data_IF_207266780368
#
_entry.id   IF_207266780368
#
_cell.length_a   1.000
_cell.length_b   1.000
_cell.length_c   1.000
_cell.angle_alpha   90.00
_cell.angle_beta   90.00
_cell.angle_gamma   90.00
#
_symmetry.space_group_name_H-M   'P 1'
#
loop_
_entity.id
_entity.type
_entity.pdbx_description
1 polymer ?
#
# COMPACT_ATOMS: atom_id res chain seq x y z
N UNK A 1 30.00 -24.88 28.49
CA UNK A 1 28.49 -24.30 28.23
C UNK A 1 28.23 -22.82 28.66
N UNK A 2 28.98 -21.89 29.08
CA UNK A 2 28.55 -20.09 29.55
C UNK A 2 28.72 -19.36 28.10
N UNK A 3 30.02 -19.83 26.90
CA UNK A 3 29.61 -19.47 25.85
C UNK A 3 28.42 -19.51 24.83
N UNK A 4 27.23 -20.46 25.05
CA UNK A 4 25.86 -20.60 24.00
C UNK A 4 25.30 -19.92 24.92
N UNK A 5 24.85 -19.59 26.27
CA UNK A 5 23.86 -18.51 26.51
C UNK A 5 24.08 -17.24 26.25
N UNK A 6 24.96 -16.46 25.28
CA UNK A 6 25.35 -15.43 25.15
C UNK A 6 24.73 -15.05 23.34
N UNK A 7 25.06 -15.80 22.49
CA UNK A 7 24.31 -15.40 21.42
C UNK A 7 22.13 -15.89 21.61
N UNK A 8 21.71 -16.86 22.59
CA UNK A 8 20.34 -16.56 22.50
C UNK A 8 19.98 -15.65 23.44
N UNK A 9 20.87 -14.70 24.12
CA UNK A 9 19.93 -13.57 24.35
C UNK A 9 19.94 -11.99 23.66
N UNK A 10 20.78 -12.38 22.46
CA UNK A 10 21.28 -11.22 21.89
C UNK A 10 19.78 -11.22 20.13
N UNK A 11 19.30 -12.53 20.01
CA UNK A 11 18.76 -12.95 19.29
C UNK A 11 16.83 -12.68 19.84
N UNK A 12 16.84 -12.21 21.11
CA UNK A 12 15.51 -11.90 21.63
C UNK A 12 15.69 -10.63 21.67
N UNK A 13 16.76 -9.72 21.74
CA UNK A 13 16.35 -8.16 21.80
C UNK A 13 15.93 -7.56 21.32
N UNK A 14 16.49 -7.74 19.75
CA UNK A 14 15.66 -7.28 18.29
C UNK A 14 14.35 -7.60 17.78
N UNK A 15 13.65 -7.23 18.27
CA UNK A 15 11.95 -7.38 17.86
C UNK A 15 12.02 -6.51 16.73
N UNK A 16 12.14 -7.08 15.28
CA UNK A 16 11.79 -6.56 13.91
C UNK A 16 10.29 -6.73 13.54
N UNK A 17 9.67 -5.66 13.83
CA UNK A 17 7.86 -6.06 12.91
C UNK A 17 7.67 -5.40 11.93
N UNK A 18 7.52 -6.14 10.60
CA UNK A 18 7.48 -6.26 9.88
C UNK A 18 6.23 -6.04 9.03
N UNK A 19 5.54 -4.82 8.25
CA UNK A 19 4.04 -5.70 7.46
C UNK A 19 4.02 -5.89 6.36
N UNK A 20 3.47 -7.04 6.51
CA UNK A 20 3.86 -7.46 5.10
C UNK A 20 2.62 -7.55 3.88
N UNK A 21 1.95 -6.88 4.31
CA UNK A 21 0.77 -6.54 3.67
C UNK A 21 -0.17 -5.66 4.45
N UNK A 22 -1.05 -4.74 3.25
CA UNK A 22 -2.17 -4.01 3.66
C UNK A 22 -3.32 -3.99 2.61
N UNK A 23 -4.32 -4.05 3.08
CA UNK A 23 -5.48 -3.73 1.92
C UNK A 23 -7.06 -3.19 2.96
N UNK A 24 -7.33 -2.62 2.27
CA UNK A 24 -8.51 -1.70 2.97
C UNK A 24 -9.64 -1.30 1.69
N UNK A 25 -10.86 -0.85 2.88
CA UNK A 25 -12.08 -0.19 1.96
C UNK A 25 -11.80 1.08 2.64
N UNK A 26 -11.89 2.12 1.75
CA UNK A 26 -12.07 3.88 2.32
C UNK A 26 -13.35 4.32 2.76
N UNK A 27 -14.62 3.27 2.39
CA UNK A 27 -15.56 4.09 2.30
C UNK A 27 -16.18 2.77 3.14
N UNK A 28 -15.85 1.43 3.94
CA UNK A 28 -16.65 0.90 4.93
C UNK A 28 -16.13 1.03 6.00
N UNK A 29 -17.06 1.32 7.32
CA UNK A 29 -16.81 1.57 8.65
C UNK A 29 -18.15 1.45 9.53
N UNK A 30 -18.59 1.99 10.42
CA UNK A 30 -19.25 1.46 11.43
C UNK A 30 -20.46 2.36 11.03
N UNK A 31 -20.31 3.77 9.99
CA UNK A 31 -21.72 4.29 9.79
C UNK A 31 -22.58 3.37 8.91
N UNK A 32 -21.67 2.90 7.90
CA UNK A 32 -22.54 1.73 7.64
C UNK A 32 -23.56 1.08 7.67
N UNK A 33 -22.68 0.29 8.92
CA UNK A 33 -23.71 -0.66 10.04
C UNK A 33 -24.81 0.20 10.62
N UNK A 34 -24.64 1.63 11.47
CA UNK A 34 -25.79 2.60 11.29
C UNK A 34 -26.75 2.87 10.43
N UNK A 35 -26.55 3.17 9.17
CA UNK A 35 -27.70 3.02 8.05
C UNK A 35 -28.15 1.56 8.01
N UNK A 36 -27.79 0.68 8.22
CA UNK A 36 -28.56 -0.56 7.89
C UNK A 36 -29.36 -0.80 9.02
N UNK A 37 -28.90 -0.13 10.35
CA UNK A 37 -30.27 0.10 11.90
C UNK A 37 -31.20 0.62 11.13
N UNK A 38 -30.78 2.23 10.87
CA UNK A 38 -32.03 3.26 10.17
C UNK A 38 -33.36 2.68 8.94
N UNK A 39 -32.45 1.68 8.51
CA UNK A 39 -33.54 1.29 7.29
C UNK A 39 -33.74 0.09 7.96
N UNK A 40 -33.74 -0.77 8.46
CA UNK A 40 -34.59 -1.32 9.27
C UNK A 40 -35.80 -0.88 10.04
N UNK A 41 -35.60 0.12 10.53
CA UNK A 41 -36.40 0.68 11.41
C UNK A 41 -37.36 1.76 10.79
N UNK A 42 -37.44 2.01 9.60
CA UNK A 42 -37.84 2.67 8.52
C UNK A 42 -39.01 2.00 7.67
N UNK A 43 -38.06 0.88 7.81
CA UNK A 43 -39.07 -0.45 7.12
C UNK A 43 -39.79 -0.86 7.86
N UNK A 44 -39.59 -1.17 9.41
CA UNK A 44 -40.88 -1.42 10.14
C UNK A 44 -41.54 -0.97 10.36
N UNK A 45 -41.40 0.79 10.80
CA UNK A 45 -42.40 1.61 10.65
C UNK A 45 -43.30 1.86 9.67
N UNK A 46 -42.65 2.15 8.41
CA UNK A 46 -43.16 2.29 7.09
C UNK A 46 -43.15 3.46 6.54
N UNK A 47 -42.26 4.17 6.97
CA UNK A 47 -41.68 5.41 7.16
C UNK A 47 -40.70 5.75 5.57
N UNK A 48 -40.73 6.78 5.29
CA UNK A 48 -39.63 6.74 4.06
C UNK A 48 -38.85 7.56 4.82
N UNK A 49 -37.62 7.41 4.22
CA UNK A 49 -36.58 9.17 4.98
C UNK A 49 -36.96 10.15 4.37
N UNK A 50 -37.21 10.27 2.90
CA UNK A 50 -37.20 11.60 1.95
C UNK A 50 -37.88 12.05 2.48
N UNK A 51 -39.48 11.82 3.71
CA UNK A 51 -40.64 12.25 4.07
C UNK A 51 -40.15 13.14 5.67
N UNK A 52 -39.02 12.41 5.88
CA UNK A 52 -38.28 13.09 7.21
C UNK A 52 -37.87 14.65 7.35
N UNK A 53 -38.05 15.23 8.28
CA UNK A 53 -37.16 16.41 8.29
C UNK A 53 -35.53 16.47 8.27
N UNK A 54 -34.67 17.43 8.06
CA UNK A 54 -33.27 17.11 8.66
C UNK A 54 -33.02 17.28 9.67
N UNK A 55 -33.81 17.58 11.00
CA UNK A 55 -33.94 17.34 12.24
C UNK A 55 -34.27 15.72 12.64
N UNK A 56 -35.02 15.43 12.02
CA UNK A 56 -35.74 13.81 12.14
C UNK A 56 -35.02 12.80 12.03
N UNK A 57 -34.07 12.99 10.70
CA UNK A 57 -33.03 12.37 10.06
C UNK A 57 -31.52 12.33 11.00
N UNK A 58 -31.72 13.92 11.29
CA UNK A 58 -30.16 13.61 12.81
C UNK A 58 -30.71 12.80 13.75
N UNK A 59 -32.19 12.47 14.19
CA UNK A 59 -32.63 11.94 15.26
C UNK A 59 -32.87 10.48 15.19
N UNK A 60 -33.36 10.37 13.86
CA UNK A 60 -32.98 8.48 13.23
C UNK A 60 -31.63 8.46 13.16
N UNK A 61 -30.83 9.47 12.98
CA UNK A 61 -29.40 8.58 12.50
C UNK A 61 -28.87 8.29 14.29
N UNK A 62 -28.71 9.42 15.18
CA UNK A 62 -28.55 9.11 16.71
C UNK A 62 -28.62 7.84 17.40
N UNK A 63 -30.26 7.80 17.08
CA UNK A 63 -31.12 6.66 17.26
C UNK A 63 -30.93 5.39 17.11
N UNK A 64 -30.53 5.18 15.48
CA UNK A 64 -29.83 4.11 15.30
C UNK A 64 -28.02 3.88 15.55
N UNK A 65 -27.93 4.73 15.88
CA UNK A 65 -26.46 4.26 16.49
C UNK A 65 -26.09 4.12 18.28
N UNK A 66 -27.48 4.23 18.52
CA UNK A 66 -27.37 3.87 20.12
C UNK A 66 -28.54 2.36 19.98
N UNK A 67 -29.16 1.75 18.87
CA UNK A 67 -29.44 0.77 18.88
C UNK A 67 -28.36 -0.40 18.55
N UNK A 68 -28.04 0.16 17.43
CA UNK A 68 -26.57 -0.60 16.92
C UNK A 68 -25.48 -1.03 17.70
N UNK A 69 -25.32 -0.37 18.85
CA UNK A 69 -24.41 0.06 20.07
C UNK A 69 -24.84 -1.10 20.66
N UNK A 70 -26.27 -0.82 21.37
CA UNK A 70 -26.88 -2.12 22.19
C UNK A 70 -27.52 -3.33 21.62
N UNK A 71 -27.17 -3.31 20.51
CA UNK A 71 -28.01 -4.86 19.90
C UNK A 71 -26.62 -5.81 20.12
N UNK A 72 -25.42 -5.65 20.14
CA UNK A 72 -24.71 -7.05 19.94
C UNK A 72 -24.49 -7.32 21.59
N UNK A 73 -25.20 -6.72 22.86
CA UNK A 73 -25.31 -7.35 24.03
C UNK A 73 -26.41 -8.07 23.89
N UNK A 74 -27.77 -7.94 23.32
CA UNK A 74 -28.77 -7.84 23.04
C UNK A 74 -29.65 -8.96 22.12
N UNK A 75 -30.61 -9.51 22.12
CA UNK A 75 -30.94 -10.46 21.20
C UNK A 75 -32.09 -9.55 20.30
N UNK A 76 -32.18 -8.63 20.87
CA UNK A 76 -33.16 -7.46 20.63
C UNK A 76 -33.05 -6.06 21.37
N UNK A 77 -33.10 -5.16 20.21
CA UNK A 77 -33.21 -3.61 20.68
C UNK A 77 -34.58 -2.64 20.51
N UNK A 78 -35.00 -1.97 21.39
CA UNK A 78 -36.15 -1.47 20.59
C UNK A 78 -36.04 0.02 20.50
N UNK A 79 -36.26 0.80 19.52
CA UNK A 79 -36.35 1.98 18.43
C UNK A 79 -37.00 2.60 18.69
N UNK A 80 -37.28 4.03 18.82
CA UNK A 80 -38.16 4.69 19.39
C UNK A 80 -37.69 6.37 18.46
N UNK A 81 -38.60 6.12 17.79
CA UNK A 81 -38.41 8.18 17.03
C UNK A 81 -39.55 8.94 17.11
N UNK A 82 -39.63 9.98 17.85
CA UNK A 82 -40.44 10.92 17.95
C UNK A 82 -40.60 11.90 16.45
N UNK A 83 -42.00 11.98 15.98
CA UNK A 83 -42.07 12.71 14.98
C UNK A 83 -43.18 13.55 14.91
N UNK A 84 -43.07 14.85 15.53
CA UNK A 84 -44.03 15.55 16.06
C UNK A 84 -44.53 15.36 17.43
N UNK A 85 -45.67 14.98 17.29
CA UNK A 85 -46.32 14.21 18.64
C UNK A 85 -46.35 13.33 18.72
N UNK A 86 -46.30 12.03 17.40
CA UNK A 86 -46.33 10.70 17.58
C UNK A 86 -44.83 10.28 17.38
N UNK A 87 -45.00 9.06 18.59
CA UNK A 87 -43.74 8.15 18.48
C UNK A 87 -43.83 7.36 17.76
N UNK A 88 -43.28 6.37 17.02
CA UNK A 88 -42.56 5.71 16.50
C UNK A 88 -42.31 4.71 16.52
N UNK A 89 -42.41 3.60 16.90
CA UNK A 89 -41.31 2.14 18.04
C UNK A 89 -41.25 0.87 16.97
N UNK A 90 -39.87 0.30 17.24
CA UNK A 90 -39.71 -0.59 16.35
C UNK A 90 -38.77 -1.55 16.95
N UNK A 91 -38.95 -2.85 17.33
CA UNK A 91 -38.29 -3.74 17.58
C UNK A 91 -37.48 -4.57 16.53
N UNK A 92 -36.16 -4.46 16.69
CA UNK A 92 -35.06 -4.88 15.72
C UNK A 92 -34.71 -6.36 16.57
N UNK A 93 -34.41 -7.07 15.66
CA UNK A 93 -34.08 -9.09 16.31
C UNK A 93 -32.29 -8.50 15.74
N UNK A 94 -31.39 -8.87 16.49
CA UNK A 94 -29.98 -9.28 15.70
C UNK A 94 -30.22 -10.19 14.45
N UNK A 95 -30.73 -10.92 14.87
CA UNK A 95 -31.55 -11.80 13.73
C UNK A 95 -31.58 -11.30 12.30
N UNK A 96 -32.04 -10.49 12.21
CA UNK A 96 -32.69 -9.13 11.27
C UNK A 96 -32.21 -8.30 11.29
N UNK A 97 -30.79 -7.85 12.11
CA UNK A 97 -29.66 -6.98 11.83
C UNK A 97 -28.66 -8.10 11.25
N UNK A 98 -28.45 -9.31 11.72
CA UNK A 98 -27.43 -9.61 11.04
C UNK A 98 -27.33 -9.49 9.38
N UNK A 99 -28.79 -10.91 9.01
CA UNK A 99 -28.90 -10.85 7.57
C UNK A 99 -28.78 -9.19 6.78
N UNK A 100 -29.13 -8.47 7.36
CA UNK A 100 -29.55 -6.81 6.50
C UNK A 100 -27.94 -6.61 6.61
N UNK A 101 -26.69 -7.02 7.21
CA UNK A 101 -25.27 -6.75 7.45
C UNK A 101 -25.04 -7.75 6.28
N UNK A 102 -24.94 -8.96 5.81
CA UNK A 102 -24.27 -9.61 5.15
C UNK A 102 -23.75 -8.98 3.63
N UNK A 103 -24.42 -7.90 2.97
CA UNK A 103 -23.59 -7.47 2.14
C UNK A 103 -22.03 -6.49 2.85
N UNK A 104 -22.24 -5.91 3.61
CA UNK A 104 -21.08 -5.41 4.41
C UNK A 104 -20.43 -6.11 4.77
N UNK A 105 -20.55 -7.69 5.56
CA UNK A 105 -19.64 -8.47 5.89
C UNK A 105 -19.31 -8.63 4.77
N UNK A 106 -19.57 -9.20 3.60
CA UNK A 106 -19.20 -9.80 2.30
C UNK A 106 -17.70 -8.85 1.77
N UNK A 107 -18.00 -7.28 2.22
CA UNK A 107 -17.06 -6.31 1.59
C UNK A 107 -15.62 -6.73 2.72
N UNK A 108 -16.14 -6.65 4.26
CA UNK A 108 -14.42 -6.96 4.83
C UNK A 108 -13.88 -8.44 4.49
N UNK A 109 -14.63 -9.14 4.02
CA UNK A 109 -14.11 -10.25 3.41
C UNK A 109 -12.83 -10.00 2.38
N UNK A 110 -13.42 -8.79 0.99
CA UNK A 110 -12.01 -8.82 0.08
C UNK A 110 -10.96 -8.26 0.52
N UNK A 111 -10.40 -6.98 1.14
CA UNK A 111 -9.73 -6.88 1.71
C UNK A 111 -8.80 -7.67 2.71
N UNK A 112 -9.84 -8.87 3.23
CA UNK A 112 -8.79 -10.00 3.91
C UNK A 112 -7.88 -10.77 3.00
N UNK A 113 -9.30 -11.12 2.41
CA UNK A 113 -8.54 -11.90 1.11
C UNK A 113 -7.22 -11.29 0.29
N UNK A 114 -7.22 -9.95 -0.12
CA UNK A 114 -6.42 -9.05 -0.78
C UNK A 114 -4.89 -8.97 -0.04
N UNK A 115 -4.82 -8.92 1.03
CA UNK A 115 -3.64 -9.00 2.26
C UNK A 115 -3.35 -10.17 2.29
N UNK A 116 -3.70 -11.37 2.60
CA UNK A 116 -3.37 -12.24 2.43
C UNK A 116 -2.77 -12.93 0.88
N UNK A 117 -3.18 -12.88 0.32
CA UNK A 117 -2.77 -13.15 -1.25
C UNK A 117 -1.36 -12.25 -1.61
N UNK A 118 -1.63 -11.29 -1.18
CA UNK A 118 -0.75 -10.07 -1.18
C UNK A 118 0.61 -10.61 -0.13
N UNK A 119 0.35 -11.11 0.84
CA UNK A 119 1.44 -11.55 1.76
C UNK A 119 2.08 -12.64 1.77
N UNK A 120 1.24 -13.29 0.74
CA UNK A 120 1.62 -15.28 0.06
C UNK A 120 1.44 -16.13 1.48
N UNK A 121 0.22 -15.90 1.71
CA UNK A 121 0.14 -15.94 3.66
C UNK A 121 -1.53 -16.86 3.28
N UNK A 122 -1.88 -18.06 4.16
CA UNK A 122 -3.17 -17.93 4.03
C UNK A 122 -3.95 -18.07 4.91
N UNK A 123 -5.09 -18.21 5.41
CA UNK A 123 -5.52 -18.10 6.61
C UNK A 123 -4.78 -18.92 7.95
N UNK A 124 -4.49 -20.25 8.11
CA UNK A 124 -4.04 -21.42 8.57
C UNK A 124 -2.68 -20.47 9.05
N UNK A 125 -2.06 -19.35 8.42
CA UNK A 125 -0.98 -19.44 9.00
C UNK A 125 -1.21 -17.94 9.39
N UNK A 126 -2.19 -17.39 9.98
CA UNK A 126 -2.10 -16.70 11.29
C UNK A 126 -2.49 -16.97 12.28
N UNK A 127 -1.29 -16.58 13.22
CA UNK A 127 -1.06 -17.22 14.76
C UNK A 127 -2.53 -16.56 15.52
N UNK A 128 -2.49 -15.17 15.04
CA UNK A 128 -3.45 -14.03 16.26
C UNK A 128 -4.29 -13.28 15.41
N UNK A 129 -5.65 -13.23 15.78
CA UNK A 129 -6.31 -11.98 14.92
C UNK A 129 -6.96 -10.85 15.75
N UNK A 130 -6.17 -9.30 15.94
CA UNK A 130 -6.43 -8.11 16.56
C UNK A 130 -7.62 -7.24 15.64
N UNK A 131 -8.45 -7.29 16.65
CA UNK A 131 -9.79 -6.39 16.44
C UNK A 131 -9.51 -5.15 17.07
N UNK A 132 -9.36 -3.78 15.94
CA UNK A 132 -8.93 -2.45 16.18
C UNK A 132 -10.22 -1.65 15.65
N UNK A 133 -10.13 -1.06 16.59
CA UNK A 133 -11.71 0.28 16.02
C UNK A 133 -12.89 -0.36 17.05
N UNK A 134 -13.78 1.16 17.25
CA UNK A 134 -15.22 0.97 17.86
C UNK A 134 -15.89 -0.21 17.16
N UNK A 135 -16.11 -0.04 15.51
CA UNK A 135 -16.67 -1.00 14.57
C UNK A 135 -16.39 -2.65 15.09
N UNK A 136 -15.49 -2.95 15.37
CA UNK A 136 -15.03 -4.57 16.17
C UNK A 136 -15.70 -4.83 17.18
N UNK A 137 -16.03 -3.95 17.66
CA UNK A 137 -17.31 -4.04 19.05
C UNK A 137 -18.51 -5.12 18.84
N UNK A 138 -18.87 -4.71 17.36
CA UNK A 138 -20.19 -5.23 16.80
C UNK A 138 -19.87 -6.71 16.93
N UNK A 139 -21.09 -7.37 17.06
CA UNK A 139 -21.03 -8.90 18.01
C UNK A 139 -21.41 -9.36 16.33
N UNK A 140 -22.04 -9.02 15.09
CA UNK A 140 -21.58 -9.39 13.95
C UNK A 140 -20.39 -9.34 13.30
N UNK A 141 -19.69 -8.28 13.48
CA UNK A 141 -18.26 -8.23 13.30
C UNK A 141 -17.70 -9.39 13.08
N UNK A 142 -17.37 -9.46 14.52
CA UNK A 142 -16.76 -10.57 15.52
C UNK A 142 -17.00 -11.63 15.35
N UNK A 143 -18.26 -12.11 14.79
CA UNK A 143 -18.60 -13.75 14.37
C UNK A 143 -18.39 -13.66 13.32
N UNK A 144 -18.66 -12.69 12.76
CA UNK A 144 -18.24 -12.96 10.58
C UNK A 144 -16.80 -13.39 10.88
N UNK A 145 -15.64 -12.24 11.71
CA UNK A 145 -14.28 -12.33 11.63
C UNK A 145 -13.83 -14.34 12.53
N UNK A 146 -14.40 -14.62 12.82
CA UNK A 146 -14.60 -15.85 13.88
C UNK A 146 -14.41 -16.89 12.90
N UNK A 147 -16.06 -16.90 12.33
CA UNK A 147 -16.26 -17.72 11.33
C UNK A 147 -14.89 -18.11 9.74
N UNK A 148 -14.61 -16.74 9.66
CA UNK A 148 -13.42 -16.70 8.89
C UNK A 148 -12.40 -17.20 9.01
N UNK A 149 -11.53 -16.66 10.08
CA UNK A 149 -10.11 -17.22 10.83
C UNK A 149 -10.31 -18.77 11.47
N UNK A 150 -11.48 -18.70 11.70
CA UNK A 150 -11.86 -20.27 12.90
C UNK A 150 -10.98 -19.70 13.95
N UNK A 151 -10.56 -18.57 14.65
CA UNK A 151 -9.74 -18.27 16.10
C UNK A 151 -10.80 -17.18 16.99
N UNK A 152 -10.71 -17.15 17.47
CA UNK A 152 -10.95 -16.27 18.66
C UNK A 152 -9.92 -15.17 18.33
N UNK A 153 -10.42 -13.92 17.99
CA UNK A 153 -9.61 -12.53 18.29
C UNK A 153 -9.42 -12.30 19.50
N UNK A 154 -8.10 -11.97 19.91
CA UNK A 154 -7.54 -11.55 21.11
C UNK A 154 -8.53 -10.08 21.54
N UNK A 155 -8.50 -10.33 22.80
CA UNK A 155 -9.26 -9.07 23.26
C UNK A 155 -8.33 -8.41 24.65
N UNK A 156 -7.37 -8.77 24.40
CA UNK A 156 -6.17 -8.23 25.58
C UNK A 156 -5.92 -6.45 25.34
N UNK A 157 -6.17 -6.50 23.67
CA UNK A 157 -5.87 -4.59 24.15
C UNK A 157 -7.57 -4.26 23.48
N UNK A 158 -7.64 -2.71 24.34
CA UNK A 158 -8.76 -1.85 24.26
C UNK A 158 -8.82 -1.91 22.59
N UNK A 159 -9.97 -1.84 21.84
CA UNK A 159 -10.01 -1.56 20.56
C UNK A 159 -9.80 0.24 20.24
N UNK A 160 -10.41 0.93 21.35
CA UNK A 160 -10.44 2.20 20.97
C UNK A 160 -9.26 3.06 21.29
N UNK A 161 -8.18 2.41 21.90
CA UNK A 161 -7.20 2.96 22.55
C UNK A 161 -5.95 2.39 21.82
N UNK A 162 -5.78 1.47 21.14
CA UNK A 162 -4.79 0.60 20.69
C UNK A 162 -3.85 1.40 19.73
N UNK A 163 -4.31 2.46 18.77
CA UNK A 163 -4.37 2.95 17.55
C UNK A 163 -3.16 4.26 18.58
N UNK A 164 -3.63 4.81 19.62
CA UNK A 164 -3.14 5.91 20.48
C UNK A 164 -1.68 5.73 20.92
N UNK A 165 -2.42 3.82 21.41
CA UNK A 165 -0.91 3.53 22.43
C UNK A 165 -0.30 2.89 21.51
N UNK A 166 0.16 2.86 20.25
CA UNK A 166 0.00 2.37 19.01
C UNK A 166 1.71 3.94 18.59
N UNK A 167 0.68 5.27 18.32
CA UNK A 167 1.08 6.21 18.19
C UNK A 167 2.13 6.29 19.19
N UNK A 168 2.13 6.42 20.70
CA UNK A 168 3.21 6.67 21.49
C UNK A 168 4.07 5.78 21.72
N UNK A 169 3.74 4.63 20.75
CA UNK A 169 5.23 3.83 21.28
C UNK A 169 5.85 3.88 19.61
N UNK A 170 5.44 4.20 19.02
CA UNK A 170 6.11 5.20 17.52
C UNK A 170 6.37 6.63 18.41
N UNK A 171 6.48 7.83 19.00
CA UNK A 171 6.65 8.32 19.38
C UNK A 171 8.37 8.51 20.18
N UNK A 172 8.21 7.31 20.79
CA UNK A 172 9.30 6.90 22.03
C UNK A 172 10.16 6.15 21.10
N UNK A 173 9.73 5.39 19.92
CA UNK A 173 11.01 4.91 19.07
C UNK A 173 11.81 6.00 18.36
N UNK A 174 11.20 7.01 17.67
CA UNK A 174 11.45 8.03 17.43
C UNK A 174 12.54 9.16 18.25
N UNK A 175 12.17 8.97 19.17
CA UNK A 175 12.84 9.82 20.37
C UNK A 175 14.55 8.74 20.95
N UNK A 176 14.14 7.37 20.25
CA UNK A 176 15.19 6.56 20.69
C UNK A 176 15.29 6.40 22.47
N UNK A 177 14.00 6.06 23.05
CA UNK A 177 13.67 6.03 24.31
C UNK A 177 14.68 4.36 24.57
N UNK A 178 15.28 4.10 25.55
CA UNK A 178 15.89 3.08 26.38
C UNK A 178 14.88 1.92 25.72
N UNK A 179 13.54 1.89 26.59
CA UNK A 179 12.67 0.76 26.32
C UNK A 179 12.19 0.41 25.57
N UNK A 180 12.14 0.70 24.17
CA UNK A 180 12.27 0.61 22.69
C UNK A 180 13.10 1.10 21.46
N UNK A 181 14.10 1.11 21.97
CA UNK A 181 15.04 1.42 21.14
C UNK A 181 15.79 0.29 20.45
N UNK A 182 15.01 -0.86 20.68
CA UNK A 182 15.69 -2.63 20.15
C UNK A 182 14.66 -2.68 19.09
N UNK A 183 13.51 -1.92 18.76
CA UNK A 183 12.53 -2.58 18.28
C UNK A 183 12.32 -1.22 16.95
N UNK A 184 12.09 -2.20 15.68
CA UNK A 184 12.58 -1.90 14.16
C UNK A 184 11.24 -2.20 13.33
N UNK A 185 10.30 -1.34 13.09
CA UNK A 185 9.16 -1.21 12.53
C UNK A 185 9.38 -0.98 11.24
N UNK A 186 9.25 -1.95 9.97
CA UNK A 186 9.17 -1.63 8.88
C UNK A 186 7.38 -1.36 8.46
N UNK A 187 7.42 -0.49 7.01
CA UNK A 187 5.99 0.28 6.74
C UNK A 187 5.88 -0.09 5.36
N UNK A 188 4.97 -0.83 4.49
CA UNK A 188 4.83 -0.56 3.02
C UNK A 188 4.19 0.54 2.58
N UNK A 189 3.94 0.75 1.59
CA UNK A 189 3.29 1.84 0.27
C UNK A 189 1.95 0.76 0.48
N UNK A 190 0.79 1.72 0.96
CA UNK A 190 -1.00 1.15 0.88
C UNK A 190 -1.54 0.66 -0.75
N UNK A 191 -0.73 1.82 -1.16
CA UNK A 191 -1.21 2.07 -2.97
C UNK A 191 -0.35 1.93 -3.78
N UNK A 192 -0.82 1.50 -5.44
CA UNK A 192 0.29 1.65 -6.34
C UNK A 192 0.35 2.71 -6.81
N UNK A 193 1.37 3.57 -6.61
CA UNK A 193 1.46 4.82 -7.42
C UNK A 193 2.13 4.42 -8.49
N UNK A 194 2.11 5.86 -9.89
CA UNK A 194 2.76 5.28 -11.04
C UNK A 194 1.60 6.20 -12.07
N UNK A 195 1.70 6.30 -13.38
CA UNK A 195 1.60 7.14 -14.74
C UNK A 195 1.21 6.29 -15.39
N UNK A 196 -0.08 7.67 -16.40
CA UNK A 196 -0.66 7.03 -17.76
C UNK A 196 0.51 7.33 -18.40
N UNK A 197 0.66 5.87 -19.43
CA UNK A 197 1.06 6.13 -20.69
C UNK A 197 0.42 5.41 -21.44
N UNK A 198 1.17 5.36 -23.03
CA UNK A 198 0.44 4.68 -24.14
C UNK A 198 1.49 3.12 -24.29
N UNK A 199 0.18 2.71 -24.82
CA UNK A 199 1.05 1.41 -24.75
C UNK A 199 0.85 0.43 -26.60
N UNK A 200 1.83 0.18 -27.00
CA UNK A 200 1.86 -0.63 -27.97
C UNK A 200 0.95 -1.81 -28.04
N UNK A 201 -0.25 -2.41 -28.20
CA UNK A 201 -0.68 -3.97 -28.40
C UNK A 201 -0.80 -4.69 -29.43
N UNK A 202 -0.86 -4.25 -30.83
CA UNK A 202 -0.08 -4.57 -31.86
C UNK A 202 0.31 -3.90 -32.54
N UNK A 203 1.44 -4.66 -33.82
CA UNK A 203 2.31 -3.46 -34.11
C UNK A 203 1.66 -2.31 -34.72
N UNK A 204 2.08 -1.04 -34.59
CA UNK A 204 1.64 0.49 -34.96
C UNK A 204 0.01 0.47 -34.23
N UNK A 205 -0.96 -0.44 -33.67
CA UNK A 205 -1.50 0.43 -32.53
C UNK A 205 -1.59 0.19 -31.21
N UNK A 206 -1.96 1.85 -30.99
CA UNK A 206 -1.81 2.41 -29.59
C UNK A 206 -2.93 2.51 -29.06
N UNK A 207 -2.71 2.13 -27.68
CA UNK A 207 -4.13 2.47 -26.48
C UNK A 207 -3.27 3.56 -25.67
N UNK A 208 -4.30 4.77 -25.51
CA UNK A 208 -3.63 5.62 -24.65
C UNK A 208 -4.46 5.07 -23.14
N UNK A 209 -4.36 6.10 -21.94
CA UNK A 209 -4.68 5.82 -21.18
C UNK A 209 -4.14 4.93 -19.98
N UNK A 210 -3.75 3.98 -20.09
CA UNK A 210 -2.95 3.13 -19.72
C UNK A 210 -1.99 3.20 -18.45
N UNK A 211 -2.17 2.37 -17.24
CA UNK A 211 -1.85 3.01 -16.08
C UNK A 211 -0.21 1.87 -15.74
N UNK A 212 0.98 2.72 -15.66
CA UNK A 212 2.36 2.04 -15.44
C UNK A 212 2.34 2.20 -14.04
N UNK A 213 2.70 1.21 -13.10
CA UNK A 213 2.89 0.83 -11.61
C UNK A 213 4.28 1.70 -11.91
N UNK A 214 5.20 2.73 -11.01
CA UNK A 214 6.21 2.88 -10.52
C UNK A 214 6.67 2.51 -9.26
N UNK A 215 5.66 2.38 -8.12
CA UNK A 215 5.74 2.23 -6.83
C UNK A 215 4.32 1.37 -6.74
N UNK A 216 4.89 0.17 -6.88
CA UNK A 216 3.64 -1.05 -6.25
C UNK A 216 2.85 -1.00 -4.72
N UNK A 217 1.87 -1.44 -4.76
CA UNK A 217 1.56 -1.65 -3.75
C UNK A 217 2.55 -2.27 -2.70
N UNK A 218 2.43 -2.31 -1.59
CA UNK A 218 2.99 -3.37 -0.24
C UNK A 218 4.42 -3.51 -0.53
N UNK A 219 5.47 -2.12 -1.52
CA UNK A 219 6.72 -2.25 -1.40
C UNK A 219 7.03 -1.12 0.07
N UNK A 220 8.14 -1.67 0.57
CA UNK A 220 8.20 -1.29 1.82
C UNK A 220 9.02 -0.10 1.54
N UNK A 221 8.49 0.38 2.64
CA UNK A 221 9.31 2.34 2.49
C UNK A 221 10.27 2.62 3.54
N UNK A 222 10.92 3.83 3.45
CA UNK A 222 11.04 4.50 2.30
C UNK A 222 11.84 3.80 1.00
N UNK A 223 10.72 4.33 -0.42
CA UNK A 223 11.35 3.51 -1.92
C UNK A 223 11.86 4.86 -2.59
N UNK A 224 12.26 4.06 -3.78
CA UNK A 224 12.60 5.15 -4.89
C UNK A 224 12.62 4.26 -5.93
N UNK A 225 12.20 4.46 -7.05
CA UNK A 225 12.10 4.11 -8.02
C UNK A 225 11.78 4.68 -9.53
N UNK A 226 12.27 4.18 -10.64
CA UNK A 226 12.72 5.05 -11.93
C UNK A 226 11.91 4.30 -12.72
N UNK A 227 11.21 4.77 -13.64
CA UNK A 227 10.87 4.15 -15.50
C UNK A 227 10.63 4.85 -15.91
N UNK A 228 11.48 4.33 -17.19
CA UNK A 228 11.79 5.10 -18.71
C UNK A 228 11.20 5.24 -19.61
N UNK A 229 10.49 6.28 -19.90
CA UNK A 229 9.06 6.63 -20.59
C UNK A 229 9.95 7.15 -22.26
N UNK A 230 9.09 7.01 -23.15
CA UNK A 230 9.34 7.52 -23.99
C UNK A 230 8.38 8.20 -25.14
N UNK A 231 9.10 9.11 -26.30
CA UNK A 231 7.67 9.94 -26.67
C UNK A 231 7.32 9.44 -27.58
N UNK A 232 6.05 9.20 -27.29
CA UNK A 232 4.76 8.83 -28.27
C UNK A 232 4.21 9.36 -29.83
N UNK A 233 4.84 10.43 -29.89
CA UNK A 233 4.65 11.30 -31.34
C UNK A 233 5.90 12.09 -32.12
N UNK A 234 5.54 12.07 -33.39
CA UNK A 234 6.65 12.51 -34.05
C UNK A 234 6.59 14.18 -33.97
N UNK A 235 7.88 14.87 -33.47
CA UNK A 235 8.17 16.04 -33.11
C UNK A 235 7.29 16.40 -31.76
N UNK A 236 6.94 15.76 -30.90
CA UNK A 236 6.66 15.73 -29.61
C UNK A 236 7.44 17.02 -28.38
N UNK A 237 7.19 18.00 -28.16
CA UNK A 237 8.20 19.19 -27.59
C UNK A 237 7.71 18.86 -25.99
N UNK A 238 6.95 18.29 -25.41
CA UNK A 238 6.28 18.25 -24.50
C UNK A 238 5.49 16.59 -23.65
N UNK A 239 6.40 16.38 -22.64
CA UNK A 239 5.96 14.75 -21.70
C UNK A 239 4.92 15.13 -20.95
N UNK A 240 3.70 15.09 -20.95
CA UNK A 240 3.13 15.26 -19.71
C UNK A 240 2.74 13.71 -18.37
N UNK A 241 3.36 13.90 -17.45
CA UNK A 241 3.77 13.15 -16.62
C UNK A 241 2.37 13.51 -15.42
N UNK A 242 1.31 12.02 -15.66
CA UNK A 242 -0.09 12.42 -14.34
C UNK A 242 0.44 11.32 -13.51
N UNK A 243 0.58 12.11 -12.22
CA UNK A 243 0.61 10.95 -11.03
C UNK A 243 -0.96 10.76 -10.46
N UNK A 244 -0.18 9.32 -10.23
CA UNK A 244 -1.67 8.69 -9.99
C UNK A 244 -1.49 7.49 -9.01
N UNK A 245 -2.50 7.29 -8.02
CA UNK A 245 -2.86 6.27 -7.13
C UNK A 245 -3.87 4.93 -7.30
N UNK A 246 -4.05 4.32 -7.30
CA UNK A 246 -4.27 3.13 -7.50
C UNK A 246 -4.13 1.33 -8.13
N UNK A 247 -5.30 0.95 -8.20
CA UNK A 247 -4.50 -0.57 -8.66
C UNK A 247 -5.75 -0.97 -9.84
N UNK A 248 -6.24 0.14 -10.67
CA UNK A 248 -7.20 -0.13 -11.78
C UNK A 248 -5.66 -0.03 -13.22
N UNK A 249 -6.01 -0.91 -14.10
CA UNK A 249 -5.11 -0.87 -15.29
C UNK A 249 -5.20 0.23 -15.88
N UNK A 250 -6.52 0.74 -15.84
CA UNK A 250 -6.67 1.97 -16.78
C UNK A 250 -6.76 3.82 -15.95
N UNK A 251 -6.08 4.31 -16.59
CA UNK A 251 -5.22 5.65 -15.41
C UNK A 251 -6.73 6.49 -14.95
N UNK A 252 -8.22 6.26 -15.93
CA UNK A 252 -9.03 7.34 -15.55
C UNK A 252 -9.35 7.05 -14.22
N UNK A 253 -9.50 5.69 -13.93
CA UNK A 253 -10.33 4.71 -12.78
C UNK A 253 -9.24 5.13 -11.33
N UNK A 254 -8.24 5.79 -11.67
CA UNK A 254 -7.09 5.53 -10.25
C UNK A 254 -7.30 7.19 -9.61
N UNK A 255 -6.92 7.25 -8.92
CA UNK A 255 -6.93 8.73 -8.07
C UNK A 255 -5.73 9.67 -8.69
N UNK A 256 -6.63 10.93 -9.60
CA UNK A 256 -5.44 11.97 -9.54
C UNK A 256 -4.44 12.62 -8.79
N UNK A 257 -3.26 12.61 -8.48
CA UNK A 257 -2.43 13.48 -7.40
C UNK A 257 -1.84 14.73 -7.72
N UNK A 258 -1.40 14.47 -9.08
CA UNK A 258 -0.91 16.22 -9.70
C UNK A 258 -0.77 15.49 -11.37
N UNK A 259 0.39 17.05 -11.64
CA UNK A 259 0.35 16.50 -12.72
C UNK A 259 2.00 17.20 -13.22
N UNK A 260 3.22 16.77 -13.55
CA UNK A 260 4.31 17.29 -14.23
C UNK A 260 4.59 17.49 -15.95
N UNK A 261 4.88 19.08 -16.27
CA UNK A 261 4.95 19.26 -17.95
C UNK A 261 6.30 19.59 -17.87
N UNK A 262 7.18 18.59 -18.80
CA UNK A 262 8.73 18.70 -18.97
C UNK A 262 8.81 18.77 -20.54
N UNK A 263 9.59 20.04 -21.02
CA UNK A 263 10.13 19.89 -22.56
C UNK A 263 10.68 18.98 -23.01
N UNK A 264 10.97 19.19 -24.01
CA UNK A 264 11.76 17.72 -24.92
C UNK A 264 12.24 17.99 -25.86
N UNK A 265 13.24 17.77 -26.26
CA UNK A 265 13.78 17.41 -28.17
C UNK A 265 12.79 17.21 -28.92
N UNK A 266 12.76 18.56 -29.76
CA UNK A 266 11.86 17.76 -31.04
C UNK A 266 12.42 16.46 -32.01
N UNK A 267 11.83 15.31 -32.18
CA UNK A 267 12.66 14.20 -33.12
C UNK A 267 11.53 13.64 -33.41
N UNK A 268 11.96 11.93 -34.26
CA UNK A 268 10.86 11.44 -34.79
C UNK A 268 10.54 10.64 -33.15
N UNK A 269 9.20 10.01 -33.34
CA UNK A 269 8.81 9.00 -32.05
C UNK A 269 9.59 8.05 -31.35
N UNK A 270 9.43 8.14 -30.40
CA UNK A 270 10.54 7.02 -29.44
C UNK A 270 12.25 7.72 -29.38
N UNK A 271 12.80 8.91 -30.17
CA UNK A 271 13.70 8.91 -29.91
C UNK A 271 14.42 9.73 -28.71
N UNK A 272 13.18 10.07 -27.93
CA UNK A 272 13.61 11.23 -26.92
C UNK A 272 13.03 9.99 -25.81
N UNK A 273 13.67 9.65 -24.39
CA UNK A 273 14.11 9.58 -23.31
C UNK A 273 13.45 10.10 -22.64
N UNK A 274 12.40 9.99 -21.08
CA UNK A 274 12.36 10.73 -20.10
C UNK A 274 12.42 9.61 -19.00
N UNK A 275 13.13 9.43 -17.50
CA UNK A 275 13.40 8.68 -16.55
C UNK A 275 12.21 9.96 -15.33
N UNK A 276 11.21 8.67 -14.74
CA UNK A 276 10.18 9.49 -13.74
C UNK A 276 10.66 8.70 -12.64
N UNK A 277 10.78 9.15 -12.02
CA UNK A 277 11.36 8.81 -10.61
C UNK A 277 10.57 9.16 -9.63
N UNK A 278 9.88 8.29 -8.88
CA UNK A 278 9.18 8.23 -7.76
C UNK A 278 9.72 7.89 -6.13
N UNK A 279 10.24 8.73 -5.21
CA UNK A 279 10.70 8.34 -3.79
C UNK A 279 9.46 8.67 -3.22
N UNK A 280 8.93 7.81 -2.60
CA UNK A 280 8.09 8.12 -1.49
C UNK A 280 8.48 7.37 0.09
N UNK A 281 8.27 8.36 0.78
CA UNK A 281 8.68 8.29 2.63
C UNK A 281 7.69 7.72 3.51
N UNK A 282 8.14 7.89 4.83
CA UNK A 282 7.21 6.87 5.72
C UNK A 282 6.51 8.20 5.98
N UNK A 283 6.41 9.21 6.21
CA UNK A 283 5.48 10.74 6.32
C UNK A 283 4.69 10.80 5.37
N UNK A 284 4.32 9.81 4.07
CA UNK A 284 3.54 9.87 3.32
C UNK A 284 3.65 11.17 2.11
N UNK A 285 5.39 10.99 2.05
CA UNK A 285 5.89 12.18 1.20
C UNK A 285 5.75 11.45 -0.20
N UNK A 286 5.22 11.85 -1.34
CA UNK A 286 5.71 11.35 -2.81
C UNK A 286 6.37 13.01 -3.44
N UNK A 287 7.71 12.55 -3.45
CA UNK A 287 8.46 13.23 -4.50
C UNK A 287 8.56 12.46 -6.11
N UNK A 288 8.15 13.20 -6.94
CA UNK A 288 8.23 12.95 -8.21
C UNK A 288 9.06 13.89 -9.24
N UNK A 289 10.44 13.26 -9.62
CA UNK A 289 11.60 13.78 -10.24
C UNK A 289 11.15 13.23 -11.53
N UNK A 290 10.90 14.27 -13.06
CA UNK A 290 11.20 13.57 -14.37
C UNK A 290 12.55 14.33 -14.86
N UNK A 291 13.05 13.75 -15.61
CA UNK A 291 14.72 13.89 -16.45
C UNK A 291 14.62 13.41 -17.70
N UNK A 292 14.91 14.62 -18.74
CA UNK A 292 15.08 13.91 -20.16
C UNK A 292 16.75 13.64 -20.45
N UNK A 293 16.83 12.56 -21.12
CA UNK A 293 17.91 11.58 -20.93
C UNK A 293 19.14 12.42 -21.57
N UNK A 294 18.30 12.94 -22.48
CA UNK A 294 19.54 13.73 -23.63
C UNK A 294 19.76 14.76 -23.10
N UNK A 295 18.95 15.40 -22.22
CA UNK A 295 19.36 17.29 -22.18
C UNK A 295 20.01 17.38 -20.55
N UNK A 296 19.64 16.46 -19.95
CA UNK A 296 19.54 16.09 -18.41
C UNK A 296 18.25 17.55 -17.73
N UNK A 297 17.82 17.87 -18.97
CA UNK A 297 16.85 19.07 -17.92
C UNK A 297 15.76 18.50 -16.66
N UNK A 298 15.81 18.64 -15.84
CA UNK A 298 15.01 17.84 -14.70
C UNK A 298 13.81 18.87 -13.60
N UNK A 299 12.68 18.17 -13.58
CA UNK A 299 11.45 19.06 -13.43
C UNK A 299 11.46 18.02 -12.10
N UNK A 300 10.63 18.61 -10.93
CA UNK A 300 10.50 17.76 -9.56
C UNK A 300 9.17 18.48 -8.69
N UNK A 301 8.17 17.72 -8.67
CA UNK A 301 7.07 17.91 -8.01
C UNK A 301 7.48 17.02 -6.43
N UNK A 302 6.63 18.04 -5.45
CA UNK A 302 6.41 17.11 -4.36
C UNK A 302 4.81 17.14 -3.73
N UNK A 303 4.30 15.87 -3.53
CA UNK A 303 3.02 15.50 -3.15
C UNK A 303 3.00 15.31 -1.95
N UNK A 304 2.04 16.06 -0.96
CA UNK A 304 1.68 15.55 0.71
C UNK A 304 0.44 15.34 0.55
N UNK A 305 0.27 14.19 2.02
CA UNK A 305 -0.97 14.25 1.92
C UNK A 305 -1.33 15.29 2.75
N UNK A 306 -2.31 15.05 3.12
CA UNK A 306 -3.44 16.05 3.58
C UNK A 306 -3.07 16.98 5.51
N UNK A 307 -2.94 15.58 5.94
CA UNK A 307 -2.12 15.98 7.47
C UNK A 307 -0.95 15.81 7.69
N UNK A 308 -0.61 16.32 6.55
CA UNK A 308 1.16 16.06 6.99
C UNK A 308 1.08 18.13 6.96
N UNK A 309 1.91 18.29 8.29
CA UNK A 309 2.54 19.51 9.15
C UNK A 309 3.93 20.05 8.69
N UNK A 310 4.50 19.31 7.79
CA UNK A 310 6.02 19.28 7.56
C UNK A 310 5.61 20.58 7.13
N UNK A 311 6.70 21.63 7.57
CA UNK A 311 7.79 22.75 6.57
C UNK A 311 7.88 22.73 5.30
N UNK A 312 8.08 23.49 4.16
CA UNK A 312 9.10 23.35 3.31
C UNK A 312 10.46 23.36 3.38
N UNK A 313 10.67 23.14 3.92
CA UNK A 313 12.08 23.03 4.73
C UNK A 313 12.33 21.97 5.02
N UNK A 314 11.71 21.27 6.06
CA UNK A 314 11.75 19.93 6.80
C UNK A 314 11.68 19.04 5.74
N UNK A 315 10.80 19.11 4.81
CA UNK A 315 10.18 17.94 3.90
C UNK A 315 11.48 18.45 2.47
N UNK A 316 12.44 19.44 2.10
CA UNK A 316 13.58 19.87 1.14
C UNK A 316 14.81 18.86 1.69
N UNK A 317 14.74 18.69 3.16
CA UNK A 317 15.78 18.21 3.94
C UNK A 317 15.33 16.95 3.84
N UNK A 318 14.24 16.22 4.42
CA UNK A 318 14.19 14.86 3.97
C UNK A 318 14.13 14.69 2.74
N UNK A 319 13.57 15.07 1.79
CA UNK A 319 14.23 14.41 0.35
C UNK A 319 15.54 14.34 0.06
N UNK A 320 16.77 15.43 0.08
CA UNK A 320 17.77 15.56 0.31
C UNK A 320 17.93 13.83 1.01
N UNK A 321 17.98 14.07 2.71
CA UNK A 321 18.23 12.67 2.96
C UNK A 321 17.64 11.02 2.86
N UNK A 322 17.03 11.22 1.74
CA UNK A 322 16.49 10.26 0.71
C UNK A 322 16.96 10.27 -0.27
N UNK A 323 18.05 11.08 -0.90
CA UNK A 323 18.43 11.00 -2.47
C UNK A 323 19.65 9.86 -2.87
N UNK A 324 20.03 8.93 -1.51
CA UNK A 324 20.70 7.46 -1.53
C UNK A 324 19.60 6.30 -2.26
N UNK A 325 18.37 6.67 -2.13
CA UNK A 325 17.47 5.87 -2.87
C UNK A 325 17.49 5.93 -4.52
N UNK A 326 17.34 6.98 -4.58
CA UNK A 326 17.53 7.68 -6.09
C UNK A 326 18.69 6.93 -7.40
N UNK A 327 19.95 6.11 -6.15
CA UNK A 327 20.73 5.42 -7.28
C UNK A 327 19.77 3.96 -7.36
N UNK A 328 20.31 3.78 -8.77
CA UNK A 328 19.65 2.50 -9.51
C UNK A 328 20.75 1.41 -8.85
N UNK A 329 20.18 0.64 -8.35
CA UNK A 329 21.07 -1.21 -8.19
C UNK A 329 21.48 -1.08 -9.06
N UNK A 330 21.83 -1.09 -10.26
CA UNK A 330 22.35 -1.05 -11.30
C UNK A 330 23.72 -0.19 -11.45
N UNK A 331 23.80 1.00 -10.43
CA UNK A 331 25.07 2.00 -10.60
C UNK A 331 25.06 1.81 -9.30
N UNK A 332 24.85 0.79 -8.23
CA UNK A 332 25.81 0.97 -7.31
C UNK A 332 27.12 0.00 -8.06
N UNK A 333 28.36 0.88 -7.54
CA UNK A 333 29.63 0.65 -7.44
C UNK A 333 29.73 -0.80 -7.59
N UNK A 334 29.45 -1.94 -6.57
CA UNK A 334 29.58 -3.00 -6.48
C UNK A 334 29.06 -3.97 -7.55
N UNK A 335 27.39 -3.66 -8.28
CA UNK A 335 26.63 -4.46 -8.97
C UNK A 335 27.70 -4.41 -10.61
N UNK A 336 27.42 -2.91 -10.90
CA UNK A 336 28.64 -2.26 -12.00
C UNK A 336 29.30 -3.13 -12.54
N UNK A 337 30.54 -3.14 -10.91
CA UNK A 337 31.62 -4.08 -11.36
C UNK A 337 31.65 -5.56 -11.97
N UNK A 338 30.68 -5.92 -10.91
CA UNK A 338 30.19 -7.51 -11.74
C UNK A 338 29.38 -7.38 -13.00
N UNK A 339 28.52 -6.74 -13.05
CA UNK A 339 28.18 -7.10 -14.53
C UNK A 339 29.54 -6.59 -15.67
N UNK A 340 30.16 -5.60 -15.15
CA UNK A 340 31.40 -5.38 -16.74
C UNK A 340 32.19 -6.50 -16.45
N UNK A 341 32.40 -7.37 -15.45
CA UNK A 341 33.59 -8.23 -15.33
C UNK A 341 32.75 -9.49 -16.19
N UNK A 342 31.53 -9.29 -16.24
CA UNK A 342 30.76 -10.46 -16.39
C UNK A 342 30.10 -10.28 -17.94
N UNK A 343 29.70 -9.48 -18.56
CA UNK A 343 29.63 -8.71 -19.85
C UNK A 343 31.53 -9.38 -20.58
N UNK A 344 32.35 -9.20 -20.15
CA UNK A 344 33.67 -9.00 -20.69
C UNK A 344 33.76 -10.65 -21.02
N UNK A 345 33.85 -11.32 -19.67
CA UNK A 345 33.59 -13.02 -19.68
C UNK A 345 32.79 -13.11 -20.70
N UNK A 346 31.26 -12.71 -21.28
CA UNK A 346 30.49 -13.48 -22.22
C UNK A 346 30.98 -13.00 -23.25
N UNK A 347 31.85 -12.28 -23.98
CA UNK A 347 32.25 -11.51 -25.21
C UNK A 347 33.83 -12.63 -25.31
N UNK A 348 34.32 -12.99 -24.42
CA UNK A 348 35.43 -13.97 -24.42
C UNK A 348 35.11 -15.42 -24.59
N UNK A 349 33.54 -15.86 -23.88
CA UNK A 349 33.38 -16.95 -24.21
C UNK A 349 32.76 -17.76 -25.40
N UNK A 350 32.70 -18.59 -25.39
CA UNK A 350 32.40 -19.51 -27.00
C UNK A 350 31.14 -20.64 -26.25
N UNK A 351 30.35 -20.93 -27.13
CA UNK A 351 29.44 -22.39 -27.16
C UNK A 351 28.98 -21.92 -25.71
N UNK A 352 28.51 -23.33 -25.06
CA UNK A 352 27.77 -23.72 -23.73
C UNK A 352 27.87 -22.75 -22.77
N UNK A 353 29.59 -22.53 -22.50
CA UNK A 353 29.85 -21.11 -21.31
C UNK A 353 28.93 -19.95 -22.27
N UNK A 354 29.02 -19.34 -23.05
CA UNK A 354 28.71 -18.31 -23.45
C UNK A 354 26.52 -18.08 -23.16
N UNK A 355 26.25 -19.44 -23.33
CA UNK A 355 24.37 -19.43 -23.02
C UNK A 355 24.58 -19.33 -21.65
N UNK A 356 25.79 -20.08 -20.79
CA UNK A 356 25.00 -20.01 -19.11
C UNK A 356 25.75 -18.99 -18.78
N UNK A 357 26.61 -17.96 -18.92
CA UNK A 357 26.79 -16.87 -19.12
C UNK A 357 25.77 -15.64 -18.85
N UNK A 358 25.03 -15.50 -20.00
CA UNK A 358 23.52 -15.15 -20.88
C UNK A 358 22.82 -15.03 -19.74
N UNK A 359 22.57 -16.32 -19.17
CA UNK A 359 21.35 -17.49 -18.78
C UNK A 359 21.53 -15.94 -16.85
N UNK A 360 23.27 -16.36 -16.28
CA UNK A 360 23.24 -15.57 -15.00
C UNK A 360 23.05 -13.93 -15.17
N UNK A 361 23.31 -13.06 -15.93
CA UNK A 361 23.49 -11.98 -16.56
C UNK A 361 22.19 -11.38 -16.67
N UNK A 362 21.25 -12.31 -17.02
CA UNK A 362 19.65 -11.97 -17.55
C UNK A 362 19.27 -12.26 -16.02
N UNK A 363 19.38 -12.89 -15.49
CA UNK A 363 18.47 -12.94 -13.90
C UNK A 363 19.20 -12.12 -13.14
N UNK A 364 20.70 -11.55 -12.78
CA UNK A 364 21.16 -10.35 -11.91
C UNK A 364 20.53 -9.52 -12.60
N UNK A 365 20.27 -9.05 -13.89
CA UNK A 365 19.61 -7.55 -14.62
C UNK A 365 18.38 -7.22 -14.41
N UNK A 366 17.39 -8.74 -14.21
CA UNK A 366 15.91 -8.82 -13.62
C UNK A 366 15.86 -8.67 -12.38
N UNK A 367 16.79 -9.00 -11.64
CA UNK A 367 16.97 -8.73 -9.84
C UNK A 367 17.13 -7.50 -10.06
N UNK A 368 17.74 -6.51 -10.29
CA UNK A 368 18.55 -5.25 -10.87
C UNK A 368 17.42 -3.88 -10.84
N UNK A 369 16.67 -4.79 -11.64
CA UNK A 369 15.51 -3.76 -12.19
C UNK A 369 14.56 -4.22 -11.45
N UNK A 370 14.04 -5.49 -10.50
CA UNK A 370 12.80 -5.59 -9.68
C UNK A 370 13.22 -4.57 -8.35
N UNK A 371 14.44 -4.37 -7.91
CA UNK A 371 15.26 -3.55 -6.91
C UNK A 371 14.86 -3.94 -5.38
N UNK A 372 14.46 -5.47 -5.36
CA UNK A 372 14.10 -6.07 -4.12
C UNK A 372 16.09 -6.52 -3.84
N UNK A 373 16.00 -6.01 -2.17
CA UNK A 373 17.56 -6.46 -2.02
C UNK A 373 18.55 -7.77 -1.54
N UNK A 374 17.40 -8.44 -1.64
CA UNK A 374 17.79 -10.16 -1.46
C UNK A 374 17.99 -10.62 -2.64
N UNK A 375 16.95 -10.45 -3.46
CA UNK A 375 16.78 -10.86 -4.99
C UNK A 375 18.41 -10.34 -5.62
N UNK A 376 18.83 -9.21 -5.46
CA UNK A 376 19.95 -8.54 -6.26
C UNK A 376 21.10 -9.34 -5.29
N UNK A 377 21.08 -9.18 -3.85
CA UNK A 377 22.67 -10.06 -3.46
C UNK A 377 22.50 -11.45 -3.82
N UNK A 378 21.55 -12.25 -4.09
CA UNK A 378 21.15 -13.67 -4.30
C UNK A 378 21.54 -13.99 -5.86
N UNK A 379 20.73 -12.76 -6.68
CA UNK A 379 21.42 -13.01 -8.18
C UNK A 379 23.20 -12.68 -8.65
N UNK A 380 23.76 -11.97 -7.42
CA UNK A 380 24.87 -11.56 -7.34
C UNK A 380 25.51 -12.11 -7.06
N UNK A 381 25.63 -12.79 -5.35
CA UNK A 381 26.45 -14.03 -5.72
C UNK A 381 26.50 -15.37 -6.67
N UNK A 382 25.24 -15.85 -7.04
CA UNK A 382 25.19 -16.72 -8.24
C UNK A 382 26.19 -16.51 -9.63
N UNK A 383 25.69 -15.37 -9.48
CA UNK A 383 27.36 -14.60 -11.01
C UNK A 383 28.15 -14.67 -10.86
N UNK A 384 28.92 -14.01 -9.36
CA UNK A 384 30.13 -14.46 -8.83
C UNK A 384 30.58 -15.87 -9.11
N UNK A 385 29.90 -16.48 -8.28
CA UNK A 385 30.03 -18.08 -8.12
C UNK A 385 30.90 -18.66 -9.68
N UNK A 386 29.90 -18.52 -10.54
CA UNK A 386 30.38 -18.47 -12.24
C UNK A 386 31.48 -17.88 -12.58
N UNK A 387 31.68 -16.90 -12.09
CA UNK A 387 32.74 -15.68 -12.51
C UNK A 387 33.99 -16.24 -12.15
N UNK A 388 34.23 -16.90 -10.58
CA UNK A 388 35.19 -17.26 -9.99
C UNK A 388 36.14 -18.71 -10.67
N UNK A 389 34.88 -19.14 -11.22
CA UNK A 389 35.63 -20.62 -11.41
C UNK A 389 36.77 -20.91 -12.82
N UNK A 390 36.42 -19.44 -12.75
CA UNK A 390 37.39 -19.65 -13.91
C UNK A 390 39.38 -19.24 -13.58
N UNK A 391 39.23 -18.38 -12.51
CA UNK A 391 40.02 -18.04 -11.85
C UNK A 391 41.67 -19.66 -11.61
N UNK A 392 40.80 -20.51 -10.66
CA UNK A 392 41.57 -21.78 -10.49
C UNK A 392 42.43 -22.52 -12.16
#
# INVERSE_FOLDING_TARGET
DLVRSRGLGDVYKRQILEVRAVAGDNYLGGEDFTEVMSKLFLQKTGLHYKDLSEKEQVRLYKKAEEAKRGISDQTAVTMELMLGEENKTAEITLKEYEEECEELLMKIREPVKKSLADAGLKLSDIDEVLLIGGATRLSVVRDFLIRLFRKFPDTRLNPDEAVALGAAIQAAMKERREEVKEVILTDVCSFTLGTEVVVEYEEGKFEDGRFCPIIERNTVIPASHTERLYTVRDNQDKVRVRVLQGESRFARNNLFLGELNIDVPKGPRGSEAVDVTYTYDINSLLEVEVKVVSTGLTQKMIIKGQDNQMTDDEIQKRMEELSYLKIQPRDLEENRLVLLRAERMYEEALGDRRKELDRYITVFEAALKKGKKEEIEEAREALNEILEDEDE
#
